data_IF_118287238533
#
_entry.id   IF_118287238533
#
_cell.length_a   1.000
_cell.length_b   1.000
_cell.length_c   1.000
_cell.angle_alpha   90.00
_cell.angle_beta   90.00
_cell.angle_gamma   90.00
#
_symmetry.space_group_name_H-M   'P 1'
#
loop_
_entity.id
_entity.type
_entity.pdbx_description
1 polymer ?
#
# COMPACT_ATOMS: atom_id res chain seq x y z
N UNK A 1 0.24 16.63 7.42
CA UNK A 1 -1.45 16.33 6.85
C UNK A 1 -1.83 15.93 8.13
N UNK A 2 -3.19 15.76 8.44
CA UNK A 2 -3.43 14.64 9.53
C UNK A 2 -3.63 13.45 8.94
N UNK A 3 -3.73 12.30 9.98
CA UNK A 3 -3.16 11.32 9.77
C UNK A 3 -4.45 10.46 9.07
N UNK A 4 -5.64 10.98 9.28
CA UNK A 4 -7.49 10.70 7.96
C UNK A 4 -7.13 11.43 6.85
N UNK A 5 -6.64 12.23 6.71
CA UNK A 5 -6.34 12.94 5.30
C UNK A 5 -4.90 12.58 4.45
N UNK A 6 -3.98 11.85 5.39
CA UNK A 6 -2.86 11.12 4.39
C UNK A 6 -3.97 9.90 3.91
N UNK A 7 -4.53 9.70 4.64
CA UNK A 7 -4.75 8.24 4.83
C UNK A 7 -6.14 7.81 3.22
N UNK A 8 -6.55 9.25 3.50
CA UNK A 8 -7.32 8.88 1.90
C UNK A 8 -6.77 9.74 0.85
N UNK A 9 -5.65 10.37 1.13
CA UNK A 9 -4.95 10.24 -0.15
C UNK A 9 -4.11 9.20 -0.66
N UNK A 10 -3.58 8.17 0.22
CA UNK A 10 -3.03 7.19 -0.13
C UNK A 10 -4.01 5.93 -0.78
N UNK A 11 -5.40 6.14 -0.44
CA UNK A 11 -6.38 5.01 -1.10
C UNK A 11 -6.77 5.76 -2.25
N UNK A 12 -6.89 7.00 -2.33
CA UNK A 12 -7.61 7.29 -3.85
C UNK A 12 -6.31 7.42 -4.51
N UNK A 13 -5.24 7.50 -4.16
CA UNK A 13 -3.55 7.58 -5.58
C UNK A 13 -3.78 5.85 -5.65
N UNK A 14 -3.95 4.86 -4.82
CA UNK A 14 -4.09 3.40 -5.37
C UNK A 14 -5.39 2.96 -6.33
N UNK A 15 -6.82 3.88 -5.40
CA UNK A 15 -7.50 3.42 -6.87
C UNK A 15 -7.34 3.97 -8.00
N UNK A 16 -7.22 5.28 -7.88
CA UNK A 16 -6.75 6.04 -9.35
C UNK A 16 -5.53 4.95 -10.03
N UNK A 17 -5.20 4.05 -9.78
CA UNK A 17 -3.70 3.48 -10.18
C UNK A 17 -4.43 1.95 -11.23
N UNK A 18 -4.45 2.62 -12.44
CA UNK A 18 -5.02 0.81 -13.43
C UNK A 18 -3.44 0.20 -13.50
N UNK A 19 -4.15 -1.37 -13.29
CA UNK A 19 -2.85 -2.28 -13.67
C UNK A 19 -1.92 -2.78 -12.66
N UNK A 20 -1.60 -2.18 -11.99
CA UNK A 20 -0.63 -2.33 -10.15
C UNK A 20 -1.59 -2.55 -9.25
N UNK A 21 -2.08 -3.41 -8.47
CA UNK A 21 -2.43 -3.95 -7.11
C UNK A 21 -1.46 -3.88 -6.01
N UNK A 22 -0.23 -3.93 -6.20
CA UNK A 22 0.81 -4.22 -5.41
C UNK A 22 1.64 -2.93 -5.52
N UNK A 23 2.33 -2.58 -4.66
CA UNK A 23 3.00 -1.24 -4.40
C UNK A 23 4.60 -1.72 -3.03
N UNK A 24 5.51 -1.41 -4.00
CA UNK A 24 6.64 -0.88 -2.52
C UNK A 24 6.27 -0.63 -1.62
N UNK A 25 6.70 -0.63 -0.27
CA UNK A 25 6.80 0.31 0.94
C UNK A 25 7.39 1.86 0.11
N UNK A 26 8.54 2.40 -0.41
CA UNK A 26 9.24 3.03 -1.07
C UNK A 26 8.58 4.07 -1.72
N UNK A 27 7.45 3.19 -2.48
CA UNK A 27 6.83 3.98 -3.41
C UNK A 27 5.23 4.90 -2.90
N UNK A 28 5.21 4.29 -1.55
CA UNK A 28 4.62 5.04 -0.85
C UNK A 28 4.98 6.39 0.20
N UNK A 29 6.20 6.33 0.48
CA UNK A 29 6.96 7.64 0.96
C UNK A 29 7.01 8.75 -0.62
N UNK A 30 6.76 7.94 -1.68
CA UNK A 30 6.72 8.88 -3.18
C UNK A 30 5.26 9.40 -3.21
N UNK A 31 4.56 8.63 -2.86
CA UNK A 31 3.15 9.86 -2.64
C UNK A 31 2.82 10.26 -1.29
N UNK A 32 3.57 10.45 -0.66
CA UNK A 32 3.70 11.41 0.18
C UNK A 32 4.89 12.08 1.07
N UNK A 33 5.54 13.00 -0.04
CA UNK A 33 6.72 13.63 -0.45
C UNK A 33 6.61 14.60 1.15
N UNK A 34 6.01 15.04 1.26
CA UNK A 34 5.70 15.80 2.00
C UNK A 34 5.94 15.66 3.42
N UNK A 35 5.64 14.46 3.86
CA UNK A 35 5.24 13.61 4.78
C UNK A 35 6.98 12.83 5.71
N UNK A 36 7.11 12.52 6.74
CA UNK A 36 8.29 12.07 7.05
C UNK A 36 8.12 10.09 6.85
N UNK A 37 9.29 9.52 6.43
CA UNK A 37 8.91 8.13 5.81
C UNK A 37 8.68 7.20 7.03
N UNK A 38 8.92 7.43 8.39
CA UNK A 38 8.27 7.34 9.10
C UNK A 38 7.00 7.12 10.00
N UNK A 39 6.34 8.13 9.36
CA UNK A 39 4.83 8.57 10.02
C UNK A 39 4.62 7.72 8.51
N UNK A 40 4.71 7.94 7.22
CA UNK A 40 3.81 7.42 6.35
C UNK A 40 4.10 5.51 6.73
N UNK A 41 5.41 4.95 6.82
CA UNK A 41 5.63 3.68 7.50
C UNK A 41 4.64 3.06 8.62
N UNK A 42 4.75 4.22 9.61
CA UNK A 42 3.67 3.68 10.70
C UNK A 42 1.85 4.10 10.42
N UNK A 43 1.86 4.59 9.07
CA UNK A 43 0.56 4.86 8.57
C UNK A 43 0.05 3.81 7.93
N UNK A 44 1.06 2.88 7.23
CA UNK A 44 0.62 2.41 6.50
C UNK A 44 0.38 0.62 7.16
N UNK A 45 1.64 0.54 8.49
CA UNK A 45 1.29 -0.55 9.15
C UNK A 45 -0.35 -0.86 9.57
N UNK A 46 -0.75 0.85 9.81
CA UNK A 46 -2.13 0.79 10.66
C UNK A 46 -3.24 0.57 9.89
N UNK A 47 -2.96 0.42 8.47
CA UNK A 47 -3.51 0.43 7.47
C UNK A 47 -3.98 -0.50 6.88
N UNK A 48 -2.97 -2.00 7.40
CA UNK A 48 -2.79 -3.09 7.28
C UNK A 48 -3.39 -3.89 8.54
N UNK A 49 -3.04 -3.34 9.54
CA UNK A 49 -4.32 -3.78 10.81
C UNK A 49 -5.44 -3.12 10.55
N UNK A 50 -5.66 -2.55 10.51
CA UNK A 50 -7.29 -2.26 10.06
C UNK A 50 -7.70 -2.85 8.99
N UNK A 51 -6.59 -3.78 8.26
CA UNK A 51 -7.87 -4.42 6.99
C UNK A 51 -7.88 -3.55 5.67
N UNK A 52 -7.08 -2.45 5.54
CA UNK A 52 -7.31 -1.17 4.35
C UNK A 52 -6.47 -1.83 3.37
N UNK A 53 -5.38 -2.61 3.46
CA UNK A 53 -4.19 -2.33 3.21
C UNK A 53 -4.35 -4.15 3.24
N UNK A 54 -3.49 -4.51 2.09
CA UNK A 54 -2.82 -6.30 2.39
C UNK A 54 -1.35 -6.05 2.08
N UNK A 55 -0.78 -6.75 2.94
CA UNK A 55 0.84 -6.80 2.89
C UNK A 55 1.31 -8.12 2.14
N UNK A 56 1.93 -8.26 1.74
CA UNK A 56 2.62 -9.50 0.77
C UNK A 56 4.40 -9.41 0.83
N UNK A 57 4.89 -10.80 1.35
CA UNK A 57 6.08 -10.35 1.49
C UNK A 57 6.55 -11.10 0.55
N UNK A 58 7.44 -10.82 -0.66
CA UNK A 58 7.75 -10.85 -1.61
C UNK A 58 9.58 -11.15 -1.73
N UNK A 59 10.03 -12.34 -1.43
CA UNK A 59 11.72 -12.41 -0.72
C UNK A 59 11.67 -11.32 0.33
N UNK A 60 13.14 -10.87 -0.26
CA UNK A 60 13.43 -9.76 0.56
C UNK A 60 12.79 -7.91 0.24
N UNK A 61 12.03 -8.39 -0.51
CA UNK A 61 10.93 -6.71 -0.16
C UNK A 61 9.59 -7.37 0.72
N UNK A 62 9.14 -6.01 0.39
CA UNK A 62 7.47 -5.76 0.96
C UNK A 62 6.80 -5.01 -0.04
N UNK A 63 5.68 -6.29 -0.31
CA UNK A 63 4.37 -5.47 -1.46
C UNK A 63 3.29 -5.21 -0.24
N UNK A 64 2.64 -3.77 -0.89
CA UNK A 64 1.38 -3.23 -0.18
C UNK A 64 0.29 -3.04 -1.35
N UNK A 65 -1.01 -3.34 -0.91
CA UNK A 65 -1.48 -2.77 -2.11
C UNK A 65 -3.03 -2.86 -1.14
N UNK A 66 -4.08 -2.65 -1.70
CA UNK A 66 -5.54 -2.06 -1.31
C UNK A 66 -6.30 -4.23 -1.44
N UNK A 67 -6.52 -3.95 -0.18
CA UNK A 67 -7.35 -5.41 0.63
C UNK A 67 -8.68 -5.27 -0.91
N UNK A 68 -8.22 -6.95 -0.93
CA UNK A 68 -9.08 -7.48 -2.30
C UNK A 68 -8.92 -7.11 -3.77
N UNK A 69 -7.95 -6.32 -3.99
CA UNK A 69 -7.56 -5.72 -5.61
C UNK A 69 -6.78 -6.38 -5.75
N UNK A 70 -5.94 -6.97 -4.88
CA UNK A 70 -4.60 -7.98 -5.05
C UNK A 70 -5.27 -9.17 -5.30
N UNK A 71 -6.31 -9.46 -4.97
CA UNK A 71 -6.47 -11.22 -5.47
C UNK A 71 -7.20 -11.37 -6.46
N UNK A 72 -7.19 -10.78 -7.64
CA UNK A 72 -7.28 -10.96 -9.07
C UNK A 72 -5.98 -11.85 -9.86
N UNK A 73 -4.63 -11.09 -9.07
CA UNK A 73 -3.27 -11.20 -9.79
C UNK A 73 -2.16 -12.35 -9.35
N UNK A 74 -3.28 -13.60 -8.27
CA UNK A 74 -2.50 -14.86 -7.76
C UNK A 74 -3.13 -15.50 -8.71
N UNK A 75 -3.23 -16.28 -9.36
CA UNK A 75 -3.90 -17.32 -9.95
C UNK A 75 -2.52 -17.72 -10.82
N UNK A 76 -1.16 -16.71 -11.06
CA UNK A 76 -0.62 -17.31 -11.50
C UNK A 76 1.59 -17.25 -11.02
N UNK A 77 1.07 -17.97 -9.86
CA UNK A 77 2.48 -18.96 -9.55
C UNK A 77 2.25 -19.82 -8.68
N UNK A 78 1.80 -21.29 -8.89
CA UNK A 78 1.76 -22.38 -8.27
C UNK A 78 2.38 -22.74 -9.64
N UNK A 79 4.22 -23.18 -9.71
CA UNK A 79 4.57 -24.01 -10.20
C UNK A 79 6.10 -24.45 -8.95
#
# INVERSE_FOLDING_TARGET
>A
MDKEALKKVIVETLQGKKGKSKFYLKDFYAMAPDEKPREVKNLVNQMVQEEILEYWSSGSTTLIGLKGVGKQAHAEDED
#
